data_IF_741577340125
#
_entry.id   IF_741577340125
#
_cell.length_a   1.000
_cell.length_b   1.000
_cell.length_c   1.000
_cell.angle_alpha   90.00
_cell.angle_beta   90.00
_cell.angle_gamma   90.00
#
_symmetry.space_group_name_H-M   'P 1'
#
loop_
_entity.id
_entity.type
_entity.pdbx_description
1 polymer ?
#
# COMPACT_ATOMS: atom_id res chain seq x y z
N UNK A 1 29.68 -2.27 15.52
CA UNK A 1 29.95 -2.30 14.45
C UNK A 1 29.06 -0.88 13.97
N UNK A 2 29.57 0.18 13.52
CA UNK A 2 29.04 1.40 13.13
C UNK A 2 28.54 1.64 12.06
N UNK A 3 27.40 1.76 11.33
CA UNK A 3 26.70 1.98 10.18
C UNK A 3 27.10 3.59 9.32
N UNK A 4 28.06 3.36 8.26
CA UNK A 4 27.44 4.88 7.56
C UNK A 4 26.62 5.12 6.86
N UNK A 5 25.64 6.12 7.84
CA UNK A 5 24.49 6.25 7.51
C UNK A 5 24.31 7.10 5.95
N UNK A 6 25.02 8.12 5.89
CA UNK A 6 25.66 9.19 4.60
C UNK A 6 25.76 8.08 3.28
N UNK A 7 26.43 7.51 3.50
CA UNK A 7 27.23 6.18 2.33
C UNK A 7 26.09 5.29 1.96
N UNK A 8 25.07 5.07 3.47
CA UNK A 8 24.20 4.12 2.16
C UNK A 8 22.61 5.10 2.05
N UNK A 9 22.83 6.16 2.44
CA UNK A 9 21.50 6.77 1.88
C UNK A 9 22.26 7.56 0.78
N UNK A 10 23.52 7.85 0.41
CA UNK A 10 23.72 7.76 -1.41
C UNK A 10 23.68 6.82 -2.00
N UNK A 11 23.92 5.63 -1.28
CA UNK A 11 23.22 4.45 -2.13
C UNK A 11 22.18 4.46 -2.43
N UNK A 12 21.57 4.69 -1.71
CA UNK A 12 20.00 4.05 -2.04
C UNK A 12 19.65 5.66 -3.16
N UNK A 13 19.94 6.93 -2.50
CA UNK A 13 19.58 7.86 -3.70
C UNK A 13 19.62 8.11 -5.30
N UNK A 14 20.99 6.73 -5.34
CA UNK A 14 22.05 6.35 -6.47
C UNK A 14 21.20 5.32 -7.45
N UNK A 15 20.32 4.78 -6.93
CA UNK A 15 19.85 3.50 -6.89
C UNK A 15 18.38 3.86 -7.34
N UNK A 16 17.26 5.33 -6.44
CA UNK A 16 16.20 5.45 -6.64
C UNK A 16 15.89 6.10 -8.01
N UNK A 17 14.71 6.21 -8.53
CA UNK A 17 14.23 6.68 -9.60
C UNK A 17 13.84 7.82 -9.64
N UNK A 18 14.21 9.27 -10.62
CA UNK A 18 14.17 10.60 -10.36
C UNK A 18 12.64 10.67 -10.11
N UNK A 19 11.40 9.81 -10.61
CA UNK A 19 10.14 10.36 -9.94
C UNK A 19 9.56 10.33 -9.03
N UNK A 20 10.90 9.18 -8.17
CA UNK A 20 10.81 8.93 -6.21
C UNK A 20 11.11 9.74 -5.76
N UNK A 21 12.38 11.17 -6.66
CA UNK A 21 13.14 11.80 -5.43
C UNK A 21 13.03 13.26 -6.11
N UNK A 22 11.96 13.55 -7.34
CA UNK A 22 11.72 14.97 -7.87
C UNK A 22 10.35 15.38 -7.66
N UNK A 23 9.69 15.81 -7.05
CA UNK A 23 8.54 16.37 -7.21
C UNK A 23 7.85 16.71 -9.10
N UNK A 24 8.62 17.27 -9.65
CA UNK A 24 8.31 18.52 -10.89
C UNK A 24 8.44 17.14 -12.12
N UNK A 25 9.33 15.89 -11.53
CA UNK A 25 9.92 14.91 -12.37
C UNK A 25 8.37 13.96 -12.13
N UNK A 26 8.22 13.70 -10.83
CA UNK A 26 6.86 12.81 -10.76
C UNK A 26 5.53 12.99 -11.85
N UNK A 27 5.58 14.56 -11.84
CA UNK A 27 4.15 15.86 -12.06
C UNK A 27 4.27 15.33 -13.54
N UNK A 28 5.58 15.59 -13.85
CA UNK A 28 5.13 15.54 -15.21
C UNK A 28 5.25 14.29 -16.24
N UNK A 29 5.56 12.83 -15.73
CA UNK A 29 5.28 11.61 -14.96
C UNK A 29 3.62 11.30 -15.11
N UNK A 30 2.98 11.54 -14.23
CA UNK A 30 1.92 11.66 -13.99
C UNK A 30 0.47 12.55 -15.66
N UNK A 31 1.54 13.10 -15.61
CA UNK A 31 0.44 13.91 -16.74
C UNK A 31 0.99 13.44 -18.16
N UNK A 32 2.19 12.60 -18.56
CA UNK A 32 1.93 11.94 -19.29
C UNK A 32 1.34 10.31 -19.76
N UNK A 33 1.00 9.78 -18.33
CA UNK A 33 0.25 8.90 -18.05
C UNK A 33 -1.54 8.78 -18.13
N UNK A 34 -1.47 10.43 -17.56
CA UNK A 34 -3.04 10.61 -17.95
C UNK A 34 -3.16 10.90 -19.23
N UNK A 35 -2.19 11.50 -19.79
CA UNK A 35 -2.56 11.43 -21.32
C UNK A 35 -2.51 10.75 -22.50
N UNK A 36 -2.00 9.22 -21.92
CA UNK A 36 -2.01 7.82 -22.16
C UNK A 36 -3.28 7.48 -21.58
N UNK A 37 -4.34 7.72 -21.04
CA UNK A 37 -5.43 7.36 -20.54
C UNK A 37 -5.30 6.82 -19.24
N UNK A 38 -4.58 6.71 -18.41
CA UNK A 38 -3.98 6.55 -17.21
C UNK A 38 -5.09 6.97 -16.16
N UNK A 39 -5.97 6.01 -15.40
CA UNK A 39 -6.65 6.93 -14.16
C UNK A 39 -5.98 6.64 -13.15
N UNK A 40 -4.92 8.00 -13.08
CA UNK A 40 -4.13 7.90 -11.66
C UNK A 40 -4.89 7.91 -10.26
N UNK A 41 -6.14 8.79 -10.67
CA UNK A 41 -6.34 8.35 -8.85
C UNK A 41 -6.72 7.50 -8.20
N UNK A 42 -7.59 7.11 -9.37
CA UNK A 42 -8.01 5.20 -9.03
C UNK A 42 -7.00 4.03 -8.44
N UNK A 43 -6.24 4.02 -9.26
CA UNK A 43 -4.66 3.60 -9.45
C UNK A 43 -4.28 3.51 -7.97
N UNK A 44 -4.00 4.83 -7.19
CA UNK A 44 -3.50 5.51 -6.19
C UNK A 44 -4.58 4.91 -5.54
N UNK A 45 -5.37 4.92 -5.13
CA UNK A 45 -6.47 5.00 -4.67
C UNK A 45 -7.04 3.23 -4.03
N UNK A 46 -6.80 2.86 -5.10
CA UNK A 46 -6.27 1.44 -5.27
C UNK A 46 -5.42 0.50 -4.41
N UNK A 47 -4.25 0.59 -5.00
CA UNK A 47 -3.21 0.57 -4.45
C UNK A 47 -2.72 0.55 -2.79
N UNK A 48 -2.99 1.82 -2.41
CA UNK A 48 -3.21 2.19 -1.36
C UNK A 48 -3.93 1.57 -0.32
N UNK A 49 -5.47 1.95 -1.03
CA UNK A 49 -6.07 0.98 0.22
C UNK A 49 -6.46 -0.64 -0.03
N UNK A 50 -5.90 -1.47 -0.95
CA UNK A 50 -5.51 -2.96 -0.94
C UNK A 50 -4.39 -3.21 0.11
N UNK A 51 -3.45 -2.44 -0.10
CA UNK A 51 -2.50 -2.89 0.83
C UNK A 51 -2.95 -2.66 2.50
N UNK A 52 -3.65 -1.37 2.80
CA UNK A 52 -3.82 -1.13 3.72
C UNK A 52 -4.83 -1.81 4.73
N UNK A 53 -5.90 -2.21 4.40
CA UNK A 53 -7.09 -3.24 4.28
C UNK A 53 -6.56 -5.06 4.30
N UNK A 54 -5.54 -5.38 3.36
CA UNK A 54 -5.00 -6.86 3.70
C UNK A 54 -4.37 -6.95 4.75
N UNK A 55 -3.99 -5.58 5.47
CA UNK A 55 -2.99 -5.50 6.08
C UNK A 55 -3.63 -5.44 7.70
N UNK A 56 -5.04 -5.39 7.36
CA UNK A 56 -6.02 -5.38 8.76
C UNK A 56 -6.53 -6.52 8.70
N UNK A 57 -6.77 -7.06 7.58
CA UNK A 57 -7.13 -8.48 7.29
C UNK A 57 -6.15 -9.63 8.29
N UNK A 58 -4.79 -9.20 7.95
CA UNK A 58 -3.73 -9.94 8.31
C UNK A 58 -3.95 -9.77 10.05
N UNK A 59 -3.92 -8.84 10.30
CA UNK A 59 -3.79 -8.47 11.69
C UNK A 59 -4.73 -9.05 12.90
N UNK A 60 -5.83 -9.30 12.08
CA UNK A 60 -6.89 -10.54 12.88
C UNK A 60 -6.98 -11.80 12.91
N UNK A 61 -6.27 -12.05 12.01
CA UNK A 61 -5.35 -13.22 11.79
C UNK A 61 -4.51 -13.68 13.26
N UNK A 62 -3.28 -12.70 12.20
CA UNK A 62 -2.53 -12.81 13.49
C UNK A 62 -2.77 -12.58 15.13
N UNK A 63 -3.71 -11.95 15.76
CA UNK A 63 -4.04 -11.91 16.75
C UNK A 63 -4.85 -13.62 17.21
N UNK A 64 -6.05 -14.07 16.14
CA UNK A 64 -6.45 -14.82 16.56
C UNK A 64 -5.90 -16.22 16.93
N UNK A 65 -4.69 -16.24 15.78
CA UNK A 65 -3.56 -17.49 15.48
C UNK A 65 -2.49 -17.53 16.83
N UNK A 66 -2.10 -16.18 17.04
CA UNK A 66 -1.00 -16.35 17.69
C UNK A 66 -1.02 -15.38 18.76
N UNK A 67 -2.12 -14.72 19.29
CA UNK A 67 -2.51 -13.90 20.11
C UNK A 67 -3.40 -13.69 21.35
N UNK A 68 -4.22 -15.06 21.31
CA UNK A 68 -4.93 -15.63 22.02
C UNK A 68 -7.06 -14.33 21.67
N UNK A 69 -6.71 -13.91 21.01
CA UNK A 69 -8.15 -13.48 20.36
C UNK A 69 -8.89 -14.31 19.95
N UNK A 70 -10.43 -14.70 20.48
CA UNK A 70 -11.15 -15.91 20.56
C UNK A 70 -11.65 -15.46 18.67
N UNK A 71 -12.03 -16.95 18.27
CA UNK A 71 -12.47 -17.47 17.30
C UNK A 71 -14.13 -16.91 17.42
N UNK A 72 -14.87 -15.97 17.33
CA UNK A 72 -16.46 -15.65 17.68
C UNK A 72 -16.79 -14.85 16.91
N UNK A 73 -18.42 -14.76 17.01
CA UNK A 73 -19.14 -14.02 15.82
C UNK A 73 -18.06 -12.65 15.52
N UNK A 74 -18.02 -11.65 16.65
CA UNK A 74 -17.82 -10.67 16.40
C UNK A 74 -16.00 -10.17 15.78
N UNK A 75 -15.56 -11.39 15.72
CA UNK A 75 -14.12 -11.84 15.04
C UNK A 75 -14.37 -11.88 13.79
N UNK A 76 -15.15 -12.93 13.45
CA UNK A 76 -15.64 -13.02 12.01
C UNK A 76 -16.02 -12.01 11.64
N UNK A 77 -17.08 -11.70 12.30
CA UNK A 77 -17.93 -10.08 11.04
C UNK A 77 -16.72 -9.11 10.78
N UNK A 78 -16.07 -8.68 12.01
CA UNK A 78 -14.54 -7.86 11.38
C UNK A 78 -13.85 -8.84 10.11
N UNK A 79 -13.33 -10.01 10.43
CA UNK A 79 -12.78 -10.73 9.25
C UNK A 79 -13.71 -10.38 7.83
N UNK A 80 -14.55 -10.72 7.87
CA UNK A 80 -15.59 -10.33 6.66
C UNK A 80 -15.56 -8.89 5.82
N UNK A 81 -15.65 -7.96 6.75
CA UNK A 81 -15.83 -6.08 6.54
C UNK A 81 -14.49 -6.24 5.90
N UNK A 82 -13.19 -6.40 6.48
CA UNK A 82 -11.91 -6.64 6.15
C UNK A 82 -11.64 -7.13 4.01
N UNK A 83 -12.39 -7.89 4.23
CA UNK A 83 -12.59 -8.64 3.07
C UNK A 83 -13.55 -7.50 2.62
N UNK A 84 -14.31 -7.17 2.46
CA UNK A 84 -15.60 -6.63 1.92
C UNK A 84 -14.55 -5.00 1.49
N UNK A 85 -13.68 -4.45 2.49
CA UNK A 85 -13.16 -3.36 2.02
C UNK A 85 -12.04 -3.23 0.78
N UNK A 86 -11.42 -4.71 0.74
CA UNK A 86 -10.41 -5.17 0.01
C UNK A 86 -11.21 -5.10 -1.46
N UNK A 87 -12.27 -5.98 -1.71
CA UNK A 87 -13.20 -5.88 -2.92
C UNK A 87 -13.68 -4.76 -3.73
N UNK A 88 -14.12 -3.72 -2.41
CA UNK A 88 -14.31 -2.06 -2.61
C UNK A 88 -12.73 -1.65 -3.53
N UNK A 89 -11.46 -2.10 -2.78
CA UNK A 89 -10.93 -1.28 -3.52
C UNK A 89 -10.20 -1.94 -4.76
N UNK A 90 -10.26 -3.41 -4.85
CA UNK A 90 -10.31 -3.98 -6.08
C UNK A 90 -10.84 -3.50 -7.20
N UNK A 91 -12.60 -2.79 -6.92
CA UNK A 91 -13.16 -2.70 -7.94
C UNK A 91 -12.72 -0.98 -8.33
N UNK A 92 -11.78 -0.25 -7.45
CA UNK A 92 -11.22 0.98 -7.87
C UNK A 92 -10.34 0.99 -9.05
N UNK A 93 -9.35 -0.45 -8.80
CA UNK A 93 -8.67 -0.51 -9.87
C UNK A 93 -9.08 -1.17 -11.32
N UNK A 94 -10.02 -1.39 -10.98
CA UNK A 94 -11.18 -1.62 -12.60
C UNK A 94 -11.78 -0.84 -12.78
#
# INVERSE_FOLDING_TARGET
>A
MTVDTKKYLDFVAGVTSMPSQDTAILQARIDELVANGADIPHLLTAALGLTAESGEFTEVVKKILLQGKPYNEDNVFHMKRELGDICWYLAQAC
#
